data_IF_121208156252
#
_entry.id   IF_121208156252
#
_cell.length_a   1.000
_cell.length_b   1.000
_cell.length_c   1.000
_cell.angle_alpha   90.00
_cell.angle_beta   90.00
_cell.angle_gamma   90.00
#
_symmetry.space_group_name_H-M   'P 1'
#
loop_
_entity.id
_entity.type
_entity.pdbx_description
1 polymer ?
#
# COMPACT_ATOMS: atom_id res chain seq x y z
N UNK A 1 -8.14 3.69 -16.11
CA UNK A 1 -8.37 4.01 -14.98
C UNK A 1 -9.73 4.57 -14.45
N UNK A 2 -10.46 3.99 -14.72
CA UNK A 2 -12.45 4.58 -14.89
C UNK A 2 -12.76 3.56 -13.52
N UNK A 3 -11.97 2.33 -13.37
CA UNK A 3 -12.55 1.27 -12.11
C UNK A 3 -11.97 2.17 -10.62
N UNK A 4 -10.75 2.98 -10.83
CA UNK A 4 -10.47 3.33 -9.36
C UNK A 4 -11.09 4.79 -8.90
N UNK A 5 -11.52 5.57 -9.91
CA UNK A 5 -12.28 6.84 -10.02
C UNK A 5 -13.88 6.46 -8.83
N UNK A 6 -14.19 5.61 -9.65
CA UNK A 6 -15.77 5.30 -9.53
C UNK A 6 -15.86 4.51 -7.65
N UNK A 7 -14.99 4.16 -7.14
CA UNK A 7 -15.05 3.78 -5.92
C UNK A 7 -15.54 2.06 -5.85
N UNK A 8 -15.87 1.55 -6.67
CA UNK A 8 -16.26 0.43 -6.59
C UNK A 8 -14.56 -1.06 -6.36
N UNK A 9 -13.98 -0.08 -6.05
CA UNK A 9 -12.58 -0.82 -6.14
C UNK A 9 -12.19 -0.67 -4.66
N UNK A 10 -11.79 -1.35 -3.71
CA UNK A 10 -11.74 -0.54 -2.18
C UNK A 10 -10.31 -1.29 -2.24
N UNK A 11 -9.36 -0.62 -3.64
CA UNK A 11 -7.48 0.11 -3.21
C UNK A 11 -7.16 0.59 -1.63
N UNK A 12 -7.72 1.57 -1.52
CA UNK A 12 -7.68 2.33 -0.12
C UNK A 12 -7.89 1.04 1.29
N UNK A 13 -8.56 -0.22 1.14
CA UNK A 13 -8.56 -1.14 2.31
C UNK A 13 -7.24 -2.06 2.27
N UNK A 14 -6.59 -1.66 0.81
CA UNK A 14 -5.38 -2.71 1.16
C UNK A 14 -4.08 -2.43 0.93
N UNK A 15 -4.13 -0.99 0.95
CA UNK A 15 -2.66 0.12 0.82
C UNK A 15 -2.25 0.02 2.80
N UNK A 16 -1.33 0.34 2.79
CA UNK A 16 -0.46 0.54 3.53
C UNK A 16 0.52 1.42 3.39
N UNK A 17 0.70 2.55 4.71
CA UNK A 17 1.51 3.42 4.54
C UNK A 17 2.49 3.36 5.18
N UNK A 18 3.82 3.73 4.31
CA UNK A 18 4.96 3.63 5.31
C UNK A 18 5.73 5.15 4.78
N UNK A 19 6.38 6.04 6.35
CA UNK A 19 6.96 6.90 6.62
C UNK A 19 8.28 6.65 5.46
N UNK A 20 9.11 7.41 4.87
CA UNK A 20 10.10 7.54 4.42
C UNK A 20 11.65 6.69 5.27
N UNK A 21 11.65 6.85 6.59
CA UNK A 21 12.79 6.16 7.16
C UNK A 21 11.91 4.45 7.42
N UNK A 22 10.53 4.32 7.02
CA UNK A 22 10.24 2.62 7.04
C UNK A 22 10.53 2.51 5.94
N UNK A 23 10.93 2.39 4.49
CA UNK A 23 11.08 1.94 3.33
C UNK A 23 11.41 0.52 3.51
N UNK A 24 12.79 0.05 4.93
CA UNK A 24 12.68 -1.48 4.80
C UNK A 24 11.69 -2.10 5.13
N UNK A 25 11.14 -1.53 6.15
CA UNK A 25 10.07 -2.23 6.74
C UNK A 25 8.77 -2.74 5.76
N UNK A 26 8.91 -1.57 4.93
CA UNK A 26 7.85 -1.89 3.79
C UNK A 26 7.98 -3.17 2.76
N UNK A 27 9.00 -3.27 2.44
CA UNK A 27 9.91 -3.96 2.17
C UNK A 27 9.09 -5.79 2.73
N UNK A 28 9.86 -5.73 3.92
CA UNK A 28 9.69 -6.64 4.80
C UNK A 28 8.25 -7.32 4.78
N UNK A 29 7.29 -6.37 5.48
CA UNK A 29 5.79 -6.72 5.12
C UNK A 29 5.44 -7.08 3.70
N UNK A 30 6.01 -6.54 2.84
CA UNK A 30 4.98 -6.93 1.65
C UNK A 30 5.52 -8.24 0.84
N UNK A 31 6.94 -8.54 1.65
CA UNK A 31 7.58 -9.60 1.02
C UNK A 31 6.66 -11.13 1.77
N UNK A 32 6.72 -10.96 3.59
CA UNK A 32 6.15 -11.41 3.89
C UNK A 32 4.05 -11.71 3.60
N UNK A 33 3.78 -11.08 2.69
CA UNK A 33 2.39 -10.79 2.53
C UNK A 33 1.35 -10.32 3.19
N UNK A 34 2.00 -9.65 4.91
CA UNK A 34 1.16 -9.07 5.67
C UNK A 34 0.74 -7.52 5.32
N UNK A 35 1.11 -7.09 3.84
CA UNK A 35 1.07 -6.17 3.39
C UNK A 35 0.80 -6.08 1.71
N UNK A 36 -0.81 -6.18 1.06
CA UNK A 36 -0.67 -6.37 -0.20
C UNK A 36 0.15 -5.58 -0.79
N UNK A 37 -0.36 -3.89 -0.73
CA UNK A 37 0.30 -2.91 -0.91
C UNK A 37 0.78 -1.86 -0.53
N UNK A 38 2.37 -1.83 0.38
CA UNK A 38 2.35 -0.91 0.58
C UNK A 38 2.91 0.52 -0.29
N UNK A 39 2.72 1.56 0.94
CA UNK A 39 2.95 3.07 -0.48
C UNK A 39 3.92 3.87 0.66
N UNK A 40 5.05 4.11 0.20
CA UNK A 40 6.23 4.87 0.30
C UNK A 40 5.34 6.93 0.88
N UNK A 41 5.20 6.86 2.02
CA UNK A 41 4.85 8.33 1.80
C UNK A 41 5.88 9.52 2.04
N UNK A 42 5.70 10.69 1.48
CA UNK A 42 7.13 11.47 2.24
C UNK A 42 6.20 12.50 3.62
#
# INVERSE_FOLDING_TARGET
MQLYKQGKFPIDKLIAHYRWPDINQAFADSASGKVIKPVVVM
#
